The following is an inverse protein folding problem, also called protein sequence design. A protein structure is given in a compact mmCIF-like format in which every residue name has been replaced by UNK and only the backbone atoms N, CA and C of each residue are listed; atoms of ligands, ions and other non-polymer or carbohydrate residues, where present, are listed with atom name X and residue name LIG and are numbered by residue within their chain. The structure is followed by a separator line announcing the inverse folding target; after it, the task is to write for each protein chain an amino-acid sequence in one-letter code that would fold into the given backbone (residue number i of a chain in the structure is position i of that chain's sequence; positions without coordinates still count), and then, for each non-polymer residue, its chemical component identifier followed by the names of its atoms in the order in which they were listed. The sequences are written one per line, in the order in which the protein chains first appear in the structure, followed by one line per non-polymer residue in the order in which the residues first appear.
data_IF_297127675667
#
_entry.id   IF_297127675667
#
_cell.length_a   1.000
_cell.length_b   1.000
_cell.length_c   1.000
_cell.angle_alpha   90.00
_cell.angle_beta   90.00
_cell.angle_gamma   90.00
#
_symmetry.space_group_name_H-M   'P 1'
#
loop_
_entity.id
_entity.type
_entity.pdbx_description
1 polymer ?
#
# COMPACT_ATOMS: atom_id res chain seq x y z
N UNK A 1 -10.89 -5.22 -10.97
CA UNK A 1 -9.95 -5.56 -9.84
C UNK A 1 -9.40 -4.35 -8.78
N UNK A 2 -9.37 -5.10 -7.56
CA UNK A 2 -9.31 -4.27 -6.75
C UNK A 2 -7.42 -4.38 -6.84
N UNK A 3 -7.31 -3.08 -6.71
CA UNK A 3 -5.57 -2.84 -5.89
C UNK A 3 -5.49 -1.87 -5.01
N UNK A 4 -4.49 -2.80 -4.06
CA UNK A 4 -3.56 -1.42 -3.32
C UNK A 4 -2.54 -1.44 -3.14
N UNK A 5 -2.35 0.26 -3.85
CA UNK A 5 -1.08 0.44 -4.31
C UNK A 5 0.23 1.02 -3.72
N UNK A 6 1.40 0.98 -3.89
CA UNK A 6 2.01 0.72 -2.24
C UNK A 6 3.50 1.58 -3.20
N UNK A 7 3.98 2.64 -2.73
CA UNK A 7 5.48 2.74 -2.83
C UNK A 7 6.15 4.11 -1.93
N UNK A 8 7.20 2.75 -1.49
CA UNK A 8 8.19 3.69 -0.25
C UNK A 8 8.92 4.36 -0.91
N UNK A 9 9.67 5.38 -0.02
CA UNK A 9 10.43 6.49 -0.50
C UNK A 9 12.25 5.59 -0.33
N UNK A 10 12.12 4.84 -1.18
CA UNK A 10 13.24 3.60 -1.20
C UNK A 10 14.68 4.26 -1.22
N UNK A 11 14.98 5.98 -2.01
CA UNK A 11 16.08 6.95 -1.68
C UNK A 11 16.54 7.29 -0.28
N UNK A 12 15.40 7.45 0.20
CA UNK A 12 15.53 7.84 1.86
C UNK A 12 15.69 6.85 2.98
N UNK A 13 15.22 6.09 2.64
CA UNK A 13 15.37 4.49 3.68
C UNK A 13 16.19 4.22 3.35
N UNK A 14 17.18 3.80 2.13
CA UNK A 14 18.47 3.74 2.23
C UNK A 14 19.17 5.03 2.66
N UNK A 15 19.30 6.02 2.21
CA UNK A 15 20.10 7.10 3.14
C UNK A 15 19.98 7.67 4.61
N UNK A 16 18.69 7.07 5.10
CA UNK A 16 18.47 7.34 6.62
C UNK A 16 18.93 6.18 7.37
N UNK A 17 19.04 4.98 6.81
CA UNK A 17 19.87 3.27 7.15
C UNK A 17 18.80 3.13 8.42
N UNK A 18 17.79 3.63 8.98
CA UNK A 18 17.09 3.62 10.19
C UNK A 18 16.66 1.91 10.32
N UNK A 19 15.84 1.88 9.29
CA UNK A 19 15.29 0.46 9.02
C UNK A 19 15.61 0.10 7.75
N UNK A 20 15.67 -1.04 7.44
CA UNK A 20 15.95 -2.04 6.14
C UNK A 20 14.95 -1.85 5.26
N UNK A 21 15.19 -1.24 4.24
CA UNK A 21 14.68 -1.64 2.89
C UNK A 21 13.29 -2.95 2.54
N UNK A 22 14.61 -4.09 2.39
CA UNK A 22 13.66 -5.33 2.43
C UNK A 22 12.80 -5.93 3.67
N UNK A 23 13.44 -5.34 4.39
CA UNK A 23 12.48 -5.72 5.77
C UNK A 23 11.19 -5.18 5.46
N UNK A 24 11.41 -3.83 5.61
CA UNK A 24 10.36 -3.16 5.19
C UNK A 24 8.92 -3.39 4.33
N UNK A 25 9.11 -4.01 3.17
CA UNK A 25 8.46 -4.31 2.21
C UNK A 25 8.20 -5.64 2.59
N UNK A 26 8.84 -6.87 3.04
CA UNK A 26 8.46 -7.74 3.42
C UNK A 26 7.19 -7.51 4.53
N UNK A 27 7.25 -6.71 5.99
CA UNK A 27 6.47 -6.34 6.73
C UNK A 27 5.06 -6.27 5.67
N UNK A 28 5.11 -5.46 4.87
CA UNK A 28 3.66 -5.02 4.20
C UNK A 28 3.09 -6.06 3.71
N UNK A 29 3.70 -7.10 2.72
CA UNK A 29 3.51 -8.12 2.22
C UNK A 29 3.16 -9.38 3.40
N UNK A 30 3.59 -9.36 4.48
CA UNK A 30 2.95 -10.23 5.40
C UNK A 30 1.95 -9.73 6.20
N UNK A 31 1.31 -8.19 6.76
CA UNK A 31 0.37 -8.16 6.75
C UNK A 31 -0.63 -8.18 6.11
N UNK A 32 -0.19 -7.67 4.79
CA UNK A 32 -1.37 -8.01 3.78
C UNK A 32 -1.33 -9.53 3.26
N UNK A 33 -0.81 -10.45 3.48
CA UNK A 33 -1.05 -11.45 3.60
C UNK A 33 -2.17 -12.04 4.64
N UNK A 34 -1.84 -12.05 5.84
CA UNK A 34 -2.51 -12.35 6.63
C UNK A 34 -4.37 -11.45 6.50
N UNK A 35 -4.78 -10.74 5.58
CA UNK A 35 -5.42 -10.64 5.08
C UNK A 35 -6.00 -11.00 3.90
N UNK A 36 -5.31 -12.24 3.31
CA UNK A 36 -5.31 -12.45 1.69
C UNK A 36 -5.19 -11.53 0.33
N UNK A 37 -3.84 -11.20 1.08
CA UNK A 37 -3.60 -9.56 0.06
C UNK A 37 -2.41 -10.26 -0.53
N UNK A 38 -2.47 -10.27 -1.49
CA UNK A 38 -0.91 -10.96 -2.28
C UNK A 38 -0.32 -9.53 -3.57
N UNK A 39 0.98 -10.02 -3.85
CA UNK A 39 1.59 -9.31 -4.50
C UNK A 39 1.03 -9.64 -5.92
N UNK A 40 0.44 -9.02 -6.94
CA UNK A 40 -0.04 -8.77 -7.98
C UNK A 40 1.35 -9.00 -8.98
N UNK A 41 1.85 -7.44 -9.02
CA UNK A 41 2.94 -7.12 -9.95
C UNK A 41 3.32 -6.35 -9.17
N UNK A 42 4.48 -5.40 -9.71
CA UNK A 42 5.61 -4.48 -9.70
C UNK A 42 6.13 -3.72 -11.10
N UNK A 43 5.72 -2.44 -10.65
CA UNK A 43 5.85 -1.62 -11.67
C UNK A 43 7.11 -0.60 -11.38
N UNK A 44 8.36 -0.86 -11.60
CA UNK A 44 9.61 -0.29 -11.00
C UNK A 44 9.31 -0.54 -9.17
N UNK A 45 9.52 0.39 -8.55
CA UNK A 45 9.47 0.51 -7.19
C UNK A 45 7.94 0.43 -6.47
N UNK A 46 6.99 0.71 -7.65
CA UNK A 46 5.55 0.45 -7.22
C UNK A 46 4.98 -0.96 -7.38
N UNK A 47 4.31 -1.55 -5.93
CA UNK A 47 3.67 -2.37 -6.07
C UNK A 47 2.40 -2.64 -5.74
N UNK A 48 1.42 -3.16 -6.66
CA UNK A 48 0.51 -3.57 -6.37
C UNK A 48 0.01 -4.65 -5.68
N UNK A 49 -0.86 -4.63 -4.69
CA UNK A 49 -1.39 -5.64 -4.21
C UNK A 49 -3.06 -5.89 -4.56
N UNK A 50 -3.35 -7.59 -4.41
CA UNK A 50 -4.30 -7.53 -4.48
C UNK A 50 -5.11 -8.84 -3.92
N UNK A 51 -6.55 -8.62 -3.84
CA UNK A 51 -7.35 -9.64 -3.04
C UNK A 51 -8.31 -10.31 -4.84
N UNK A 52 -8.19 -11.40 -4.31
CA UNK A 52 -9.16 -12.41 -5.33
C UNK A 52 -10.49 -12.57 -5.14
N UNK A 53 -11.53 -11.16 -4.96
CA UNK A 53 -12.68 -11.22 -4.30
C UNK A 53 -13.62 -10.34 -5.55
N UNK A 54 -14.78 -10.33 -5.68
CA UNK A 54 -15.10 -9.59 -6.66
C UNK A 54 -16.36 -8.39 -6.04
N UNK A 55 -15.79 -7.85 -4.73
CA UNK A 55 -16.76 -7.31 -4.28
C UNK A 55 -16.23 -5.86 -3.97
N UNK A 56 -16.77 -4.79 -4.13
CA UNK A 56 -16.44 -3.25 -4.00
C UNK A 56 -16.82 -3.32 -2.99
N UNK A 57 -15.73 -3.43 -1.91
CA UNK A 57 -16.25 -3.31 -0.33
C UNK A 57 -15.15 -2.26 0.24
N UNK A 58 -15.86 -1.28 0.52
CA UNK A 58 -14.70 -0.27 1.19
C UNK A 58 -15.15 -0.33 2.51
N UNK A 59 -15.66 -0.99 3.51
CA UNK A 59 -15.24 -1.75 4.41
C UNK A 59 -14.02 -2.35 4.65
N UNK A 60 -13.77 -3.23 3.97
CA UNK A 60 -12.84 -4.05 3.28
C UNK A 60 -11.40 -3.16 3.71
N UNK A 61 -11.57 -2.22 2.70
CA UNK A 61 -10.42 -1.01 2.57
C UNK A 61 -9.83 -0.74 3.59
N UNK A 62 -10.96 -0.35 4.45
CA UNK A 62 -10.60 0.16 6.17
C UNK A 62 -9.83 -1.13 6.41
N UNK A 63 -10.26 -2.38 6.93
CA UNK A 63 -9.92 -3.56 7.43
C UNK A 63 -8.35 -3.77 7.23
N UNK A 64 -8.02 -3.60 5.56
CA UNK A 64 -6.67 -4.10 4.79
C UNK A 64 -5.77 -3.10 5.28
N UNK A 65 -6.30 -1.94 5.41
CA UNK A 65 -5.07 -0.62 5.26
C UNK A 65 -4.75 -0.20 6.81
N UNK A 66 -5.74 -0.47 7.58
CA UNK A 66 -5.89 0.50 8.89
C UNK A 66 -4.63 -0.28 9.64
N UNK A 67 -3.93 -1.29 10.00
CA UNK A 67 -2.43 -1.54 10.79
C UNK A 67 -1.72 -0.52 10.09
N UNK A 68 -1.70 -0.03 8.62
CA UNK A 68 -0.54 1.08 8.32
C UNK A 68 -0.55 1.94 8.63
N UNK A 69 -1.72 2.37 8.96
CA UNK A 69 -1.85 3.91 10.00
C UNK A 69 -1.44 4.22 11.38
N UNK A 70 -1.23 3.31 11.75
CA UNK A 70 -0.39 3.34 12.87
C UNK A 70 0.95 2.69 12.65
N UNK A 71 1.46 2.21 11.91
CA UNK A 71 3.06 2.37 11.66
C UNK A 71 4.05 3.53 11.84
N UNK A 72 4.22 4.19 12.25
CA UNK A 72 5.37 5.50 12.25
C UNK A 72 6.39 5.53 10.87
N UNK A 73 7.04 4.51 11.12
CA UNK A 73 7.81 4.36 9.54
C UNK A 73 6.84 3.94 8.54
N UNK A 74 6.13 3.41 8.17
CA UNK A 74 5.53 3.43 6.99
C UNK A 74 4.84 5.25 6.80
N UNK A 75 4.00 5.56 7.69
CA UNK A 75 3.68 7.30 7.64
C UNK A 75 4.86 8.06 7.29
N UNK A 76 6.05 7.53 7.89
CA UNK A 76 7.11 8.64 7.45
C UNK A 76 7.48 8.42 6.09
N UNK A 77 7.83 7.09 5.68
CA UNK A 77 8.28 6.73 4.55
C UNK A 77 7.17 6.55 3.12
N UNK A 78 6.30 6.46 3.13
CA UNK A 78 5.04 6.47 2.26
C UNK A 78 5.08 7.22 1.46
N UNK A 79 5.40 6.97 0.18
CA UNK A 79 5.28 7.67 -0.95
C UNK A 79 4.27 7.92 -1.83
N UNK A 80 3.50 6.47 -2.09
CA UNK A 80 2.44 6.56 -3.06
C UNK A 80 1.85 5.08 -1.65
N UNK A 81 0.28 5.55 -2.04
CA UNK A 81 -0.39 4.87 -1.46
C UNK A 81 -1.83 5.18 -1.99
N UNK A 82 -2.33 4.35 -2.78
CA UNK A 82 -3.89 4.51 -3.40
C UNK A 82 -4.28 3.28 -3.20
N UNK A 83 -5.38 3.08 -3.66
CA UNK A 83 -6.50 2.66 -3.69
C UNK A 83 -7.64 2.30 -4.86
N UNK A 84 -7.02 1.80 -5.81
CA UNK A 84 -7.60 1.56 -7.04
C UNK A 84 -8.37 0.00 -7.51
N UNK A 85 -9.44 0.86 -7.92
CA UNK A 85 -10.80 -0.25 -8.34
C UNK A 85 -10.62 -0.37 -10.39
N UNK A 86 -10.37 -1.08 -10.70
CA UNK A 86 -9.79 -1.22 -12.34
C UNK A 86 -10.75 -2.26 -12.89
N UNK A 87 -11.96 -2.35 -14.31
CA UNK A 87 -12.50 -3.29 -14.68
C UNK A 87 -11.60 -4.00 -15.46
N UNK A 88 -11.53 -5.60 -15.03
CA UNK A 88 -10.61 -6.26 -15.77
C UNK A 88 -10.52 -7.16 -17.50
N UNK A 89 -11.86 -6.35 -17.82
CA UNK A 89 -12.00 -6.30 -19.64
C UNK A 89 -11.43 -5.04 -20.08
N UNK A 90 -11.95 -3.83 -19.97
CA UNK A 90 -11.37 -2.97 -20.27
C UNK A 90 -10.51 -2.16 -20.03
N UNK A 91 -9.92 -2.31 -18.71
CA UNK A 91 -8.85 -1.76 -18.06
C UNK A 91 -9.08 0.03 -17.31
N UNK A 92 -10.96 0.27 -16.96
CA UNK A 92 -11.49 1.25 -16.87
C UNK A 92 -11.21 1.44 -16.12
N UNK A 93 -10.55 2.61 -15.16
CA UNK A 93 -10.81 2.92 -13.57
C UNK A 93 -11.98 3.03 -13.10
N UNK A 94 -12.98 2.44 -12.27
CA UNK A 94 -14.14 2.79 -11.57
C UNK A 94 -13.70 3.63 -10.69
N UNK A 95 -12.79 3.86 -9.85
CA UNK A 95 -12.60 4.24 -8.55
C UNK A 95 -11.05 4.41 -8.28
N UNK A 96 -10.76 5.51 -7.66
CA UNK A 96 -8.82 5.82 -7.58
C UNK A 96 -9.46 6.79 -6.18
N UNK A 97 -8.79 6.30 -4.73
CA UNK A 97 -8.63 7.28 -4.27
C UNK A 97 -6.92 7.23 -3.30
N UNK A 98 -6.57 8.15 -3.46
CA UNK A 98 -5.28 8.79 -2.99
C UNK A 98 -5.29 8.70 -1.22
N UNK A 99 -4.84 7.64 -0.63
CA UNK A 99 -5.09 7.46 0.44
C UNK A 99 -4.15 7.85 1.46
N UNK A 100 -2.93 8.51 0.55
CA UNK A 100 -1.56 9.56 1.43
C UNK A 100 -2.17 10.76 1.95
N UNK A 101 -3.00 11.24 0.79
CA UNK A 101 -3.80 12.79 1.36
C UNK A 101 -4.99 12.09 2.67
N UNK A 102 -5.48 11.44 2.38
CA UNK A 102 -6.57 11.56 3.44
C UNK A 102 -5.91 10.67 5.13
N UNK A 103 -4.89 10.20 4.85
CA UNK A 103 -4.69 9.21 5.85
C UNK A 103 -3.48 8.85 7.09
N UNK A 104 -2.65 10.10 5.69
CA UNK A 104 -0.99 10.20 6.14
C UNK A 104 -0.51 11.16 6.80
N UNK A 105 -0.52 11.61 8.85
CA UNK A 105 0.07 12.50 9.10
C UNK A 105 1.43 12.21 9.34
N UNK A 106 2.42 13.49 8.34
CA UNK A 106 3.99 13.26 8.83
C UNK A 106 4.54 12.54 9.71
N UNK A 107 4.37 11.84 10.79
CA UNK A 107 5.59 12.18 12.02
C UNK A 107 6.40 12.23 11.83
N UNK A 108 7.50 12.37 13.18
CA UNK A 108 8.70 12.73 13.34
C UNK A 108 9.59 11.30 12.94
N UNK A 109 11.00 11.92 12.21
CA UNK A 109 11.78 10.33 11.49
C UNK A 109 11.52 9.07 13.14
N UNK A 110 11.47 8.16 12.17
CA UNK A 110 11.91 7.11 13.23
C UNK A 110 12.65 6.88 13.87
#
# INVERSE_FOLDING_TARGET
MLFFVIELDDEQIIKDGIINLNAAYQTIEDTFAQRDVTLHHKDGNIRFYTRNIDKHDFEYLWMVNAPFRKESWFQYYIKTWTYLDIDDETDEIYTEENLLEEWVQRPEKP
#
